data_IF_471854050341
#
_entry.id   IF_471854050341
#
_cell.length_a   1.000
_cell.length_b   1.000
_cell.length_c   1.000
_cell.angle_alpha   90.00
_cell.angle_beta   90.00
_cell.angle_gamma   90.00
#
_symmetry.space_group_name_H-M   'P 1'
#
loop_
_entity.id
_entity.type
_entity.pdbx_description
1 polymer ?
#
# COMPACT_ATOMS: atom_id res chain seq x y z
N UNK A 1 18.32 7.00 -31.23
CA UNK A 1 18.95 6.03 -30.22
C UNK A 1 18.20 5.57 -29.08
N UNK A 2 17.74 4.51 -29.00
CA UNK A 2 16.93 4.01 -27.80
C UNK A 2 17.63 3.87 -26.40
N UNK A 3 17.03 5.22 -25.60
CA UNK A 3 17.42 5.30 -23.95
C UNK A 3 16.48 4.69 -23.18
N UNK A 4 16.81 3.68 -22.60
CA UNK A 4 16.67 2.98 -21.32
C UNK A 4 16.79 3.78 -20.11
N UNK A 5 15.47 4.17 -19.55
CA UNK A 5 15.39 5.01 -18.53
C UNK A 5 15.60 3.20 -17.08
N UNK A 6 16.65 3.50 -16.24
CA UNK A 6 17.04 2.51 -15.48
C UNK A 6 16.24 2.41 -14.27
N UNK A 7 15.73 3.49 -14.52
CA UNK A 7 14.88 3.42 -12.85
C UNK A 7 13.52 2.89 -12.79
N UNK A 8 13.25 2.99 -14.13
CA UNK A 8 12.11 1.51 -14.68
C UNK A 8 11.96 0.54 -15.18
N UNK A 9 12.97 0.35 -15.27
CA UNK A 9 13.22 -0.87 -16.04
C UNK A 9 13.71 -2.38 -14.90
N UNK A 10 12.56 -3.03 -15.22
CA UNK A 10 12.06 -3.89 -14.67
C UNK A 10 13.06 -5.22 -15.30
N UNK A 11 14.20 -4.71 -15.84
CA UNK A 11 14.66 -6.16 -15.92
C UNK A 11 14.12 -7.52 -17.25
N UNK A 12 12.91 -7.19 -17.86
CA UNK A 12 12.04 -8.14 -18.13
C UNK A 12 12.69 -8.92 -18.90
N UNK A 13 13.72 -8.50 -20.19
CA UNK A 13 13.79 -8.72 -21.27
C UNK A 13 13.37 -8.94 -22.56
N UNK A 14 12.25 -7.77 -22.86
CA UNK A 14 11.39 -8.13 -23.61
C UNK A 14 11.67 -7.12 -24.71
N UNK A 15 12.68 -6.19 -24.32
CA UNK A 15 13.24 -5.47 -25.10
C UNK A 15 14.60 -5.85 -26.12
N UNK A 16 15.04 -6.78 -25.68
CA UNK A 16 16.26 -7.80 -26.13
C UNK A 16 15.63 -8.70 -27.11
N UNK A 17 14.45 -9.21 -26.86
CA UNK A 17 13.94 -10.27 -27.40
C UNK A 17 13.38 -9.68 -28.45
N UNK A 18 12.87 -8.66 -28.87
CA UNK A 18 11.97 -7.82 -29.78
C UNK A 18 13.00 -7.46 -30.96
N UNK A 19 14.19 -7.16 -30.55
CA UNK A 19 15.42 -6.14 -31.18
C UNK A 19 16.23 -7.10 -32.38
N UNK A 20 15.76 -7.38 -33.27
CA UNK A 20 16.00 -7.89 -34.95
C UNK A 20 17.81 -7.91 -35.05
N UNK A 21 18.21 -6.71 -34.62
CA UNK A 21 19.52 -6.25 -34.86
C UNK A 21 20.44 -6.91 -33.63
N UNK A 22 19.90 -7.32 -33.25
CA UNK A 22 20.54 -7.78 -31.34
C UNK A 22 21.40 -6.69 -30.62
N UNK A 23 20.60 -5.30 -31.26
CA UNK A 23 21.69 -3.59 -30.56
C UNK A 23 21.46 -3.63 -29.03
N UNK A 24 20.89 -4.14 -28.55
CA UNK A 24 20.28 -4.42 -26.84
C UNK A 24 20.83 -5.58 -25.94
N UNK A 25 21.73 -5.12 -25.08
CA UNK A 25 22.67 -6.55 -24.22
C UNK A 25 22.14 -5.89 -22.90
N UNK A 26 21.49 -6.74 -22.34
CA UNK A 26 20.93 -6.75 -20.61
C UNK A 26 22.36 -7.12 -19.91
N UNK A 27 23.05 -6.57 -19.15
CA UNK A 27 24.09 -6.71 -18.26
C UNK A 27 23.06 -6.84 -16.83
N UNK A 28 22.75 -8.08 -15.92
CA UNK A 28 22.28 -8.10 -14.31
C UNK A 28 23.19 -7.36 -13.68
N UNK A 29 22.79 -6.35 -13.42
CA UNK A 29 23.60 -4.96 -12.15
C UNK A 29 23.06 -6.27 -10.94
N UNK A 30 24.59 -6.43 -10.18
CA UNK A 30 24.41 -6.96 -8.61
C UNK A 30 22.82 -5.76 -7.44
N UNK A 31 22.72 -6.78 -7.23
CA UNK A 31 21.09 -6.04 -6.87
C UNK A 31 21.31 -5.04 -5.62
N UNK A 32 20.61 -3.24 -6.44
CA UNK A 32 20.82 -2.29 -5.70
C UNK A 32 19.79 -2.95 -4.37
N UNK A 33 20.90 -2.66 -3.33
CA UNK A 33 19.98 -2.93 -1.89
C UNK A 33 19.58 -1.38 -1.85
N UNK A 34 18.29 -1.36 -1.98
CA UNK A 34 17.41 -0.07 -1.83
C UNK A 34 17.28 0.14 -0.09
N UNK A 35 17.92 1.09 0.88
CA UNK A 35 17.70 1.17 2.53
C UNK A 35 16.42 1.63 1.89
N UNK A 36 15.78 0.91 2.88
CA UNK A 36 14.39 0.47 3.78
C UNK A 36 13.89 0.99 5.10
N UNK A 37 15.52 0.58 5.65
CA UNK A 37 15.41 1.16 7.30
C UNK A 37 14.51 2.16 7.96
N UNK A 38 14.11 3.49 6.90
CA UNK A 38 13.17 4.35 7.16
C UNK A 38 11.88 4.30 7.36
N UNK A 39 11.71 2.96 6.75
CA UNK A 39 10.17 2.88 6.56
C UNK A 39 9.88 1.53 7.97
N UNK A 40 8.61 2.24 8.84
CA UNK A 40 8.10 1.36 9.79
C UNK A 40 7.06 1.44 9.90
N UNK A 41 6.34 1.09 11.00
CA UNK A 41 4.57 0.56 11.17
C UNK A 41 4.29 -0.29 10.37
N UNK A 42 3.06 -1.07 11.35
CA UNK A 42 2.20 -1.84 10.65
C UNK A 42 1.16 -1.59 10.50
N UNK A 43 0.79 -1.04 9.19
CA UNK A 43 -0.94 -0.26 7.93
C UNK A 43 -1.71 -1.20 7.98
N UNK A 44 -3.05 -1.38 8.73
CA UNK A 44 -4.17 -2.19 8.41
C UNK A 44 -5.06 -1.23 7.54
N UNK A 45 -5.64 -1.49 5.91
CA UNK A 45 -6.55 -0.64 5.15
C UNK A 45 -8.19 -1.12 6.05
N UNK A 46 -8.52 -0.51 5.81
CA UNK A 46 -10.29 -0.37 6.69
C UNK A 46 -11.14 -0.39 5.97
N UNK A 47 -11.41 -1.70 5.77
CA UNK A 47 -12.40 -2.06 4.45
C UNK A 47 -13.82 -1.45 5.19
N UNK A 48 -14.75 -1.24 3.98
CA UNK A 48 -16.27 -1.08 4.31
C UNK A 48 -17.36 -1.89 3.78
N UNK A 49 -18.05 -2.57 4.19
CA UNK A 49 -19.58 -3.11 3.84
C UNK A 49 -20.38 -2.73 4.10
N UNK A 50 -21.37 -1.74 3.01
CA UNK A 50 -23.10 -1.16 3.41
C UNK A 50 -23.26 0.22 4.34
N UNK A 51 -21.60 0.84 4.20
CA UNK A 51 -21.52 1.80 4.77
C UNK A 51 -20.73 1.69 6.62
N UNK A 52 -20.47 0.44 6.71
CA UNK A 52 -20.36 -0.02 7.94
C UNK A 52 -18.74 -0.16 7.74
N UNK A 53 -17.80 -0.29 8.86
CA UNK A 53 -16.68 -1.24 8.98
C UNK A 53 -16.97 -2.62 8.46
N UNK A 54 -16.02 -3.26 7.79
CA UNK A 54 -16.26 -4.64 7.71
C UNK A 54 -15.53 -5.37 9.07
N UNK A 55 -16.25 -6.33 9.69
CA UNK A 55 -15.41 -7.17 10.30
C UNK A 55 -14.06 -7.40 10.78
N UNK A 56 -13.58 -8.02 9.05
CA UNK A 56 -12.65 -8.47 9.26
C UNK A 56 -11.19 -7.41 9.37
N UNK A 57 -11.71 -6.02 8.76
CA UNK A 57 -10.87 -4.89 9.55
C UNK A 57 -10.66 -5.22 11.05
N UNK A 58 -11.41 -5.15 11.64
CA UNK A 58 -11.70 -5.24 12.85
C UNK A 58 -10.26 -6.49 13.75
N UNK A 59 -10.67 -7.67 12.77
CA UNK A 59 -9.75 -8.94 13.48
C UNK A 59 -8.56 -8.89 12.54
N UNK A 60 -8.16 -8.08 11.72
CA UNK A 60 -6.90 -7.47 10.95
C UNK A 60 -6.01 -6.84 12.29
N UNK A 61 -6.26 -5.52 12.99
CA UNK A 61 -6.59 -4.97 13.98
C UNK A 61 -5.66 -5.44 14.83
N UNK A 62 -6.67 -6.77 15.22
CA UNK A 62 -5.89 -7.58 16.68
C UNK A 62 -5.26 -8.05 16.63
N UNK A 63 -4.82 -8.72 14.85
CA UNK A 63 -3.37 -9.48 14.50
C UNK A 63 -2.28 -8.29 14.82
N UNK A 64 -2.43 -7.20 13.87
CA UNK A 64 -1.24 -6.21 13.51
C UNK A 64 -1.03 -6.04 14.85
N UNK A 65 -1.85 -6.00 15.91
CA UNK A 65 -1.32 -5.46 17.34
C UNK A 65 -0.25 -6.18 17.71
N UNK A 66 -0.52 -7.66 17.83
CA UNK A 66 0.33 -8.96 18.03
C UNK A 66 2.05 -8.73 17.47
N UNK A 67 1.42 -8.31 16.29
CA UNK A 67 2.74 -8.03 15.04
C UNK A 67 3.43 -6.87 15.43
N UNK A 68 2.35 -6.11 15.56
CA UNK A 68 3.44 -4.60 15.96
C UNK A 68 3.99 -4.34 17.28
N UNK A 69 3.89 -5.50 17.86
CA UNK A 69 4.27 -5.63 19.42
C UNK A 69 5.86 -5.78 19.20
N UNK A 70 5.95 -7.25 18.53
CA UNK A 70 7.02 -7.76 18.31
C UNK A 70 8.12 -6.85 17.77
N UNK A 71 7.72 -6.33 16.71
CA UNK A 71 8.14 -4.86 16.05
C UNK A 71 8.58 -4.25 16.80
N UNK A 72 8.19 -3.52 17.95
CA UNK A 72 8.06 -2.53 18.81
C UNK A 72 8.28 -1.22 17.78
N UNK A 73 6.51 -1.37 16.93
CA UNK A 73 6.21 -0.54 15.75
C UNK A 73 4.60 -0.23 15.85
N UNK A 74 4.28 1.27 15.39
CA UNK A 74 2.54 1.40 15.99
C UNK A 74 1.68 0.50 14.81
N UNK A 75 0.83 0.33 15.42
CA UNK A 75 -0.95 0.40 14.40
C UNK A 75 -1.12 1.58 13.83
N UNK A 76 -1.07 1.80 11.97
CA UNK A 76 -1.57 2.31 12.00
C UNK A 76 -2.90 2.30 10.85
N UNK A 77 -4.02 2.50 10.84
CA UNK A 77 -5.81 2.60 10.38
C UNK A 77 -5.59 3.20 9.42
N UNK A 78 -5.44 2.64 8.39
CA UNK A 78 -5.97 4.22 6.65
C UNK A 78 -7.05 3.68 6.40
N UNK A 79 -8.16 4.69 6.67
CA UNK A 79 -9.46 4.74 6.17
C UNK A 79 -10.16 5.51 5.35
N UNK A 80 -10.49 5.11 4.10
CA UNK A 80 -10.58 5.94 3.22
C UNK A 80 -12.45 5.39 2.94
N UNK A 81 -13.04 7.01 2.98
CA UNK A 81 -13.96 6.95 2.67
C UNK A 81 -15.36 8.31 2.15
N UNK A 82 -16.44 8.43 2.54
CA UNK A 82 -17.32 9.53 2.69
C UNK A 82 -17.64 9.65 3.83
N UNK A 83 -18.03 10.68 4.90
CA UNK A 83 -18.74 10.82 5.95
C UNK A 83 -18.14 9.66 7.09
N UNK A 84 -17.02 9.55 7.11
CA UNK A 84 -16.44 8.64 7.96
C UNK A 84 -15.48 8.72 9.29
N UNK A 85 -15.70 10.55 9.59
CA UNK A 85 -14.63 10.81 10.96
C UNK A 85 -15.59 10.37 12.06
N UNK A 86 -16.88 9.94 12.13
CA UNK A 86 -17.37 9.39 13.22
C UNK A 86 -17.02 8.36 13.50
N UNK A 87 -16.83 7.54 12.40
CA UNK A 87 -16.28 5.88 13.02
C UNK A 87 -14.97 5.86 13.32
N UNK A 88 -13.67 6.78 13.23
CA UNK A 88 -12.44 7.05 13.45
C UNK A 88 -12.01 6.28 14.98
N UNK A 89 -12.97 6.62 16.26
CA UNK A 89 -12.82 6.53 17.24
C UNK A 89 -12.56 4.94 17.73
N UNK A 90 -13.81 4.48 16.77
CA UNK A 90 -14.19 2.68 17.09
C UNK A 90 -12.63 1.98 16.42
N UNK A 91 -12.17 2.75 15.52
CA UNK A 91 -10.39 2.02 15.15
C UNK A 91 -9.47 2.16 16.04
N UNK A 92 -9.44 3.45 16.89
CA UNK A 92 -8.49 3.48 17.96
C UNK A 92 -9.10 2.17 19.15
N UNK A 93 -10.31 2.32 19.30
CA UNK A 93 -10.62 1.81 20.50
C UNK A 93 -10.03 -0.18 20.43
N UNK A 94 -10.03 -0.73 18.88
CA UNK A 94 -10.39 -1.83 18.52
C UNK A 94 -8.45 -1.88 18.11
N UNK A 95 -7.95 -1.28 18.51
CA UNK A 95 -5.99 -1.25 18.61
C UNK A 95 -5.71 -0.88 17.42
N UNK A 96 -5.85 0.85 16.56
CA UNK A 96 -5.50 1.19 16.17
C UNK A 96 -4.41 2.38 17.00
N UNK A 97 -3.30 2.44 16.96
CA UNK A 97 -2.77 3.92 17.22
C UNK A 97 -2.60 4.88 16.46
N UNK A 98 -2.97 4.79 15.51
CA UNK A 98 -3.29 6.51 14.73
C UNK A 98 -4.43 6.13 13.42
N UNK A 99 -5.31 6.69 13.13
CA UNK A 99 -5.82 6.88 11.92
C UNK A 99 -5.76 7.63 10.93
N UNK A 100 -5.12 7.18 9.40
CA UNK A 100 -4.65 7.94 8.37
C UNK A 100 -6.22 7.92 7.67
N UNK A 101 -7.05 9.33 7.87
CA UNK A 101 -8.47 9.41 7.20
C UNK A 101 -7.81 9.94 6.17
N UNK A 102 -8.54 9.55 5.30
CA UNK A 102 -8.95 10.28 3.70
C UNK A 102 -10.30 10.33 3.56
N UNK A 103 -11.16 11.63 3.77
CA UNK A 103 -13.18 11.78 3.23
C UNK A 103 -12.77 11.92 1.66
N UNK A 104 -13.06 11.70 0.95
CA UNK A 104 -13.78 12.14 -0.55
C UNK A 104 -15.15 11.76 -0.69
N UNK A 105 -16.28 12.30 -1.91
CA UNK A 105 -17.44 12.11 -1.95
C UNK A 105 -17.29 10.37 -2.78
N UNK A 106 -15.91 10.61 -3.93
CA UNK A 106 -15.90 9.68 -4.67
C UNK A 106 -15.62 8.03 -4.20
N UNK A 107 -14.66 8.26 -2.36
CA UNK A 107 -14.84 6.97 -1.85
C UNK A 107 -15.67 6.42 -1.31
N UNK A 108 -17.33 6.98 -1.46
CA UNK A 108 -18.60 6.75 -0.64
C UNK A 108 -18.45 4.81 -1.25
N UNK A 109 -18.30 4.87 -2.53
CA UNK A 109 -18.39 2.93 -2.58
C UNK A 109 -16.61 2.76 -3.13
N UNK A 110 -16.63 1.40 -3.42
CA UNK A 110 -15.31 0.88 -3.83
C UNK A 110 -15.41 1.11 -5.14
N UNK A 111 -14.51 1.53 -5.61
CA UNK A 111 -13.83 1.88 -6.99
C UNK A 111 -12.60 1.60 -6.92
N UNK A 112 -11.93 0.83 -7.93
CA UNK A 112 -10.27 0.31 -7.35
C UNK A 112 -9.77 1.60 -8.04
N UNK A 113 -10.31 2.19 -9.41
CA UNK A 113 -9.33 3.84 -10.30
C UNK A 113 -9.17 4.75 -8.83
N UNK A 114 -10.68 4.72 -7.74
CA UNK A 114 -10.47 6.11 -6.64
C UNK A 114 -9.63 5.44 -5.75
N UNK A 115 -9.43 4.26 -5.25
CA UNK A 115 -8.84 3.99 -3.99
C UNK A 115 -7.50 4.05 -4.29
N UNK A 116 -7.39 3.26 -5.54
CA UNK A 116 -5.52 3.66 -6.32
C UNK A 116 -4.82 4.70 -6.42
N UNK A 117 -5.77 5.87 -6.66
CA UNK A 117 -5.18 7.23 -7.15
C UNK A 117 -5.31 8.80 -5.87
N UNK A 118 -5.74 8.13 -4.70
CA UNK A 118 -6.13 8.99 -3.45
C UNK A 118 -5.22 9.54 -2.47
#
# INVERSE_FOLDING_TARGET
MAVIDLDKCTLCGACKEACPFGAIVIYKPQGVKTDVSGYKNVWVFIEREEQKIASVSFELLGKARVLAGDLKSKVVAVFLGSDIKKDTQELIYKGADEVILVEKKELGHFIAENYANT
#
